data_IF_619384796919
#
_entry.id   IF_619384796919
#
_cell.length_a   1.000
_cell.length_b   1.000
_cell.length_c   1.000
_cell.angle_alpha   90.00
_cell.angle_beta   90.00
_cell.angle_gamma   90.00
#
_symmetry.space_group_name_H-M   'P 1'
#
loop_
_entity.id
_entity.type
_entity.pdbx_description
1 polymer ?
#
# COMPACT_ATOMS: atom_id res chain seq x y z
N UNK A 1 -12.03 16.50 -7.35
CA UNK A 1 -12.00 16.65 -5.42
C UNK A 1 -12.77 15.35 -4.81
N UNK A 2 -12.34 14.26 -4.45
CA UNK A 2 -12.73 13.33 -3.34
C UNK A 2 -11.91 13.49 -2.05
N UNK A 3 -12.89 13.88 -0.92
CA UNK A 3 -12.48 13.85 0.13
C UNK A 3 -11.69 12.58 0.59
N UNK A 4 -10.31 13.34 0.97
CA UNK A 4 -10.20 11.90 1.60
C UNK A 4 -11.09 11.42 3.28
N UNK A 5 -12.12 10.83 2.91
CA UNK A 5 -13.28 10.76 3.65
C UNK A 5 -12.14 10.59 5.30
N UNK A 6 -12.24 10.95 5.89
CA UNK A 6 -11.41 10.70 7.33
C UNK A 6 -12.07 9.44 7.99
N UNK A 7 -11.40 8.65 7.58
CA UNK A 7 -11.69 6.83 8.56
C UNK A 7 -12.51 7.67 9.82
N UNK A 8 -13.68 7.77 9.93
CA UNK A 8 -14.35 8.06 11.14
C UNK A 8 -14.28 6.98 12.01
N UNK A 9 -13.05 7.35 12.73
CA UNK A 9 -12.97 7.01 14.16
C UNK A 9 -13.72 7.45 14.76
N UNK A 10 -15.03 7.03 14.81
CA UNK A 10 -15.63 7.69 16.30
C UNK A 10 -14.88 7.19 17.19
N UNK A 11 -14.66 8.50 18.07
CA UNK A 11 -13.88 8.35 19.41
C UNK A 11 -15.27 8.26 20.64
N UNK A 12 -16.11 7.29 20.75
CA UNK A 12 -16.85 6.81 21.40
C UNK A 12 -16.59 7.04 22.99
N UNK A 13 -16.81 8.29 23.30
CA UNK A 13 -16.78 9.28 24.38
C UNK A 13 -17.90 8.06 25.07
N UNK A 14 -17.05 6.92 26.14
CA UNK A 14 -17.71 6.07 27.19
C UNK A 14 -18.16 6.77 28.06
N UNK A 15 -19.08 7.45 28.55
CA UNK A 15 -19.62 8.11 29.87
C UNK A 15 -19.83 6.86 30.90
N UNK A 16 -18.66 6.47 31.57
CA UNK A 16 -19.00 5.61 32.73
C UNK A 16 -20.05 6.51 33.98
N UNK A 17 -21.37 6.26 33.50
CA UNK A 17 -21.91 6.52 34.76
C UNK A 17 -23.01 5.19 35.25
N UNK A 18 -22.62 4.90 36.49
CA UNK A 18 -22.70 3.82 37.76
C UNK A 18 -24.04 3.51 38.32
N UNK A 19 -24.68 3.81 36.82
CA UNK A 19 -26.59 3.58 36.32
C UNK A 19 -26.63 2.80 35.78
N UNK A 20 -26.94 1.25 35.11
CA UNK A 20 -27.28 0.69 34.21
C UNK A 20 -28.80 0.57 34.23
N UNK A 21 -29.54 1.34 34.30
CA UNK A 21 -30.83 1.30 34.03
C UNK A 21 -31.99 2.46 33.06
N UNK A 22 -31.36 3.60 32.77
CA UNK A 22 -31.77 4.68 31.92
C UNK A 22 -31.79 4.79 30.78
N UNK A 23 -31.10 3.65 29.58
CA UNK A 23 -30.40 4.25 28.42
C UNK A 23 -31.41 3.44 27.33
N UNK A 24 -32.53 3.53 26.50
CA UNK A 24 -33.02 2.94 25.17
C UNK A 24 -32.28 3.42 24.24
N UNK A 25 -31.92 2.60 23.12
CA UNK A 25 -31.75 2.62 22.09
C UNK A 25 -32.55 3.00 21.10
N UNK A 26 -32.23 4.61 20.40
CA UNK A 26 -33.31 4.60 19.24
C UNK A 26 -32.23 5.21 18.30
N UNK A 27 -32.06 4.21 17.17
CA UNK A 27 -31.24 4.71 15.85
C UNK A 27 -29.71 5.34 15.87
N UNK A 28 -29.28 4.33 15.95
CA UNK A 28 -27.75 4.16 15.78
C UNK A 28 -26.78 5.42 16.44
N UNK A 29 -27.26 6.32 17.21
CA UNK A 29 -26.56 7.36 17.84
C UNK A 29 -27.20 7.56 18.98
N UNK A 30 -25.77 7.11 20.04
CA UNK A 30 -26.71 6.83 21.46
C UNK A 30 -26.07 8.92 21.96
N UNK A 31 -26.79 9.56 22.36
CA UNK A 31 -26.50 10.88 23.22
C UNK A 31 -27.47 10.44 24.20
N UNK A 32 -27.25 10.49 25.25
CA UNK A 32 -28.00 10.67 26.86
C UNK A 32 -28.10 12.42 26.92
N UNK A 33 -29.09 12.54 26.91
CA UNK A 33 -29.66 14.11 27.47
C UNK A 33 -30.46 14.04 28.06
N UNK A 34 -29.96 14.92 29.19
CA UNK A 34 -31.05 14.85 30.67
C UNK A 34 -32.03 14.76 30.52
N UNK A 35 -32.58 14.25 30.87
CA UNK A 35 -34.38 14.07 30.84
C UNK A 35 -34.68 15.60 32.10
N UNK A 36 -34.42 16.28 32.96
CA UNK A 36 -34.53 17.33 33.81
C UNK A 36 -33.47 17.65 34.24
N UNK A 37 -33.58 19.15 34.46
CA UNK A 37 -32.44 20.31 34.96
C UNK A 37 -32.38 19.67 36.62
N UNK A 38 -31.23 19.30 37.80
CA UNK A 38 -30.90 19.40 38.76
C UNK A 38 -31.61 20.59 39.21
N UNK A 39 -32.45 20.83 39.87
CA UNK A 39 -32.68 21.84 40.75
C UNK A 39 -31.42 21.93 41.68
N UNK A 40 -31.31 22.97 42.42
CA UNK A 40 -29.96 23.03 43.43
C UNK A 40 -30.72 23.02 44.44
N UNK A 41 -30.46 21.63 45.40
CA UNK A 41 -30.72 21.66 47.01
C UNK A 41 -30.07 23.00 47.75
N UNK A 42 -30.54 23.61 48.14
CA UNK A 42 -29.34 24.80 49.38
C UNK A 42 -28.85 24.17 50.22
N UNK A 43 -27.96 23.37 50.82
CA UNK A 43 -27.28 23.14 51.57
C UNK A 43 -26.61 22.09 51.20
N UNK A 44 -25.71 22.14 50.70
CA UNK A 44 -24.55 21.15 50.24
C UNK A 44 -22.81 22.02 50.24
N UNK A 45 -22.41 22.10 51.54
CA UNK A 45 -20.87 23.07 51.48
C UNK A 45 -20.33 21.75 50.30
N UNK A 46 -18.85 22.74 49.92
CA UNK A 46 -17.65 22.45 48.79
C UNK A 46 -18.55 21.77 47.99
N UNK A 47 -18.62 22.50 46.94
CA UNK A 47 -18.56 22.13 45.33
C UNK A 47 -16.96 21.43 45.25
N UNK A 48 -16.25 20.42 45.17
CA UNK A 48 -15.34 19.41 44.53
C UNK A 48 -15.48 19.85 43.33
N UNK A 49 -14.38 21.39 42.57
CA UNK A 49 -14.31 21.06 41.18
C UNK A 49 -14.54 19.72 40.77
N UNK A 50 -15.29 19.06 39.91
CA UNK A 50 -15.32 18.55 38.99
C UNK A 50 -14.31 17.91 38.08
N UNK A 51 -12.89 17.61 38.61
CA UNK A 51 -11.70 17.13 37.48
C UNK A 51 -11.80 16.25 36.60
N UNK A 52 -12.91 16.35 35.60
CA UNK A 52 -13.61 15.61 34.44
C UNK A 52 -12.48 16.32 33.46
N UNK A 53 -11.46 16.82 33.74
CA UNK A 53 -10.66 16.70 32.04
C UNK A 53 -10.95 15.36 31.38
N UNK A 54 -11.53 15.38 29.99
CA UNK A 54 -11.50 13.90 29.33
C UNK A 54 -10.17 13.86 28.98
N UNK A 55 -9.70 12.67 30.03
CA UNK A 55 -8.23 11.89 29.33
C UNK A 55 -8.94 11.52 28.41
N UNK A 56 -8.31 12.04 26.97
CA UNK A 56 -8.64 11.53 25.57
C UNK A 56 -7.03 10.45 26.03
N UNK A 57 -7.32 8.85 25.95
CA UNK A 57 -7.03 8.08 25.97
C UNK A 57 -6.63 8.16 24.56
N UNK A 58 -4.93 8.66 24.39
CA UNK A 58 -4.46 8.21 23.18
C UNK A 58 -4.69 6.63 22.98
N UNK A 59 -5.42 6.49 22.05
CA UNK A 59 -5.30 5.03 20.97
C UNK A 59 -3.81 5.01 20.70
N UNK A 60 -2.90 4.08 21.86
CA UNK A 60 -1.78 3.82 21.58
C UNK A 60 -2.16 2.25 20.45
N UNK A 61 -2.03 1.60 19.58
CA UNK A 61 -2.04 0.60 19.37
C UNK A 61 -0.69 -0.06 19.37
N UNK A 62 -1.51 -1.09 20.85
CA UNK A 62 -0.21 -2.30 21.47
C UNK A 62 -0.43 -3.14 20.07
N UNK A 63 1.12 -3.07 19.93
CA UNK A 63 1.91 -3.73 18.30
C UNK A 63 2.44 -4.96 19.37
N UNK A 64 2.38 -5.74 20.33
CA UNK A 64 2.92 -6.32 21.34
C UNK A 64 2.55 -7.88 20.59
N UNK A 65 1.38 -8.22 19.84
CA UNK A 65 1.34 -9.24 19.82
C UNK A 65 1.12 -9.47 18.01
N UNK A 66 1.88 -8.87 17.07
CA UNK A 66 1.55 -8.91 15.50
C UNK A 66 3.31 -8.77 15.09
N UNK A 67 4.14 -9.71 14.66
CA UNK A 67 5.29 -9.54 14.09
C UNK A 67 5.42 -9.13 13.08
N UNK A 68 3.79 -8.99 12.45
CA UNK A 68 3.82 -7.55 11.11
C UNK A 68 4.00 -6.20 11.17
N UNK A 69 3.40 -6.18 12.27
CA UNK A 69 3.50 -4.20 12.54
C UNK A 69 4.86 -3.43 12.79
N UNK A 70 5.44 -2.83 11.92
CA UNK A 70 6.24 -1.67 12.08
C UNK A 70 6.14 -1.38 13.62
N UNK A 71 6.61 -0.57 14.83
CA UNK A 71 6.17 -0.07 15.43
C UNK A 71 6.42 1.52 15.34
N UNK A 72 6.53 1.84 14.25
CA UNK A 72 5.97 3.26 14.04
C UNK A 72 4.78 3.48 14.25
N UNK A 73 4.59 4.78 15.37
CA UNK A 73 3.40 5.43 15.05
C UNK A 73 2.55 5.91 13.54
N UNK A 74 1.93 5.53 12.95
CA UNK A 74 1.21 6.00 11.73
C UNK A 74 0.87 7.52 12.16
N UNK A 75 1.24 8.59 11.61
CA UNK A 75 0.86 9.95 11.83
C UNK A 75 -0.42 9.95 10.99
N UNK A 76 -1.74 10.57 12.18
CA UNK A 76 -2.96 10.80 11.61
C UNK A 76 -3.15 11.72 10.49
N UNK A 77 -2.45 13.03 10.15
CA UNK A 77 -2.45 13.25 9.52
C UNK A 77 -0.97 13.82 8.73
N UNK A 78 -1.07 14.27 7.77
CA UNK A 78 0.19 14.17 6.80
C UNK A 78 0.28 15.53 6.05
N UNK A 79 0.97 16.82 6.07
CA UNK A 79 1.11 17.43 5.41
C UNK A 79 1.43 17.03 4.61
N UNK A 80 0.38 17.83 3.07
CA UNK A 80 0.32 17.97 1.58
C UNK A 80 1.01 19.21 0.51
N UNK A 81 1.65 18.96 -0.14
CA UNK A 81 1.95 20.07 -1.25
C UNK A 81 2.10 19.94 -2.71
N UNK A 82 1.76 20.66 -3.48
CA UNK A 82 1.62 20.25 -4.82
C UNK A 82 2.85 19.95 -5.46
N UNK A 83 2.95 18.86 -5.82
CA UNK A 83 4.06 18.71 -6.94
C UNK A 83 3.71 18.98 -8.38
N UNK A 84 4.30 19.62 -9.48
CA UNK A 84 4.49 20.20 -10.45
C UNK A 84 5.32 19.67 -11.13
N UNK A 85 4.86 19.10 -12.44
CA UNK A 85 5.52 18.24 -13.55
C UNK A 85 6.69 19.23 -13.90
N UNK A 86 7.52 18.48 -14.48
CA UNK A 86 8.95 19.29 -14.60
C UNK A 86 9.70 18.77 -15.81
N UNK A 87 10.21 19.27 -17.12
CA UNK A 87 11.10 18.39 -17.85
C UNK A 87 12.54 17.80 -17.19
N UNK A 88 12.33 16.90 -17.53
CA UNK A 88 13.09 15.91 -17.14
C UNK A 88 13.24 15.43 -15.58
N UNK A 89 12.22 15.46 -15.10
CA UNK A 89 11.79 14.96 -13.93
C UNK A 89 10.26 13.81 -14.00
N UNK A 90 10.68 12.83 -14.05
CA UNK A 90 9.99 11.66 -14.32
C UNK A 90 9.53 10.94 -12.75
N UNK A 91 8.19 10.56 -12.18
CA UNK A 91 7.87 9.88 -11.05
C UNK A 91 7.78 8.58 -11.56
N UNK A 92 8.43 7.18 -10.77
CA UNK A 92 7.97 5.63 -10.60
C UNK A 92 6.86 5.29 -10.56
N UNK A 93 6.31 4.79 -10.95
CA UNK A 93 5.30 4.16 -10.48
C UNK A 93 5.21 2.42 -10.13
N UNK A 94 4.53 2.08 -8.90
CA UNK A 94 4.65 1.59 -8.41
C UNK A 94 3.04 0.05 -8.10
N UNK A 95 3.12 -1.06 -8.74
CA UNK A 95 2.23 -1.51 -8.28
C UNK A 95 1.93 -2.47 -7.61
N UNK A 96 1.02 -2.19 -6.23
CA UNK A 96 0.67 -3.01 -5.39
C UNK A 96 -0.42 -3.94 -4.97
N UNK A 97 -0.63 -4.97 -4.68
CA UNK A 97 -1.35 -5.59 -4.29
C UNK A 97 -0.96 -7.11 -3.97
N UNK A 98 -2.40 -7.80 -3.94
CA UNK A 98 -1.94 -9.47 -3.41
C UNK A 98 -1.03 -10.17 -4.41
N UNK A 99 -0.74 -11.49 -3.82
CA UNK A 99 -0.30 -12.23 -5.03
C UNK A 99 -1.19 -12.63 -6.30
N UNK A 100 -1.23 -13.18 -7.28
CA UNK A 100 -1.96 -13.63 -7.87
C UNK A 100 -3.34 -12.66 -8.62
N UNK A 101 -2.72 -11.46 -8.23
CA UNK A 101 -4.14 -9.93 -8.43
C UNK A 101 -3.50 -9.43 -10.04
N UNK A 102 -2.79 -9.83 -10.25
CA UNK A 102 -2.74 -9.51 -11.92
C UNK A 102 -1.26 -8.40 -12.20
N UNK A 103 -0.91 -8.20 -10.83
CA UNK A 103 0.53 -6.87 -10.75
C UNK A 103 1.56 -7.10 -12.01
N UNK A 104 2.00 -8.25 -11.79
CA UNK A 104 2.88 -8.22 -12.93
C UNK A 104 2.48 -8.64 -14.64
N UNK A 105 1.22 -8.73 -14.68
CA UNK A 105 1.03 -8.84 -15.74
C UNK A 105 0.53 -7.35 -16.68
N UNK A 106 -0.10 -6.75 -15.80
CA UNK A 106 -0.41 -5.35 -15.99
C UNK A 106 1.30 -4.50 -16.14
N UNK A 107 2.02 -4.74 -15.29
CA UNK A 107 3.56 -4.21 -15.58
C UNK A 107 4.02 -4.51 -16.95
N UNK A 108 4.21 -6.11 -17.11
CA UNK A 108 4.54 -6.39 -18.36
C UNK A 108 3.50 -5.68 -19.42
N UNK A 109 2.65 -5.18 -19.62
CA UNK A 109 1.08 -4.87 -20.78
C UNK A 109 2.09 -3.72 -20.75
N UNK A 110 2.16 -2.88 -19.73
CA UNK A 110 2.20 -1.28 -19.59
C UNK A 110 4.12 -1.30 -20.46
N UNK A 111 4.48 -1.78 -20.39
CA UNK A 111 6.31 -1.59 -20.57
C UNK A 111 5.93 -1.71 -21.96
N UNK A 112 5.36 -3.34 -22.61
CA UNK A 112 5.63 -3.31 -24.20
C UNK A 112 4.25 -2.42 -24.76
N UNK A 113 3.64 -1.04 -24.16
CA UNK A 113 2.81 -0.16 -24.81
C UNK A 113 3.52 0.72 -25.36
N UNK A 114 5.16 1.54 -24.55
CA UNK A 114 5.96 1.55 -24.75
C UNK A 114 6.94 1.29 -24.62
N UNK A 115 8.26 0.93 -24.99
CA UNK A 115 9.29 0.36 -23.84
C UNK A 115 10.59 1.08 -24.28
N UNK A 116 10.36 2.46 -24.88
CA UNK A 116 11.56 3.58 -24.96
C UNK A 116 11.04 4.39 -23.37
N UNK A 117 9.57 4.69 -22.90
CA UNK A 117 9.06 5.04 -21.86
C UNK A 117 9.09 4.35 -20.71
N UNK A 118 8.71 3.31 -20.92
CA UNK A 118 8.04 2.28 -19.46
C UNK A 118 9.17 1.60 -19.44
N UNK A 119 9.93 1.41 -18.54
CA UNK A 119 11.04 0.40 -18.08
C UNK A 119 11.47 -0.02 -16.41
N UNK A 120 11.59 -1.08 -16.17
CA UNK A 120 11.62 -1.59 -15.40
C UNK A 120 13.03 -2.39 -14.66
N UNK A 121 13.48 -2.39 -13.43
CA UNK A 121 15.01 -2.09 -12.89
C UNK A 121 15.09 -3.50 -13.52
N UNK A 122 16.23 -4.16 -13.42
CA UNK A 122 16.60 -5.60 -13.75
C UNK A 122 17.24 -5.73 -12.10
N UNK A 123 16.72 -7.01 -11.64
CA UNK A 123 16.82 -7.59 -10.35
C UNK A 123 18.10 -8.26 -10.55
N UNK A 124 18.87 -8.42 -8.91
CA UNK A 124 19.58 -8.84 -8.57
C UNK A 124 19.55 -10.30 -8.28
N UNK A 125 20.09 -11.22 -8.45
CA UNK A 125 20.50 -12.82 -8.15
C UNK A 125 22.03 -13.04 -7.74
N UNK A 126 22.01 -14.34 -6.52
CA UNK A 126 23.18 -14.88 -6.55
C UNK A 126 23.01 -16.59 -7.32
N UNK A 127 21.97 -16.60 -8.05
CA UNK A 127 21.89 -17.93 -8.74
C UNK A 127 22.52 -17.70 -9.79
N UNK A 128 23.52 -18.80 -10.31
CA UNK A 128 24.62 -18.96 -11.60
C UNK A 128 23.54 -18.88 -12.57
N UNK A 129 24.19 -18.20 -13.38
CA UNK A 129 23.20 -17.44 -15.04
C UNK A 129 23.31 -19.28 -15.68
N UNK A 130 22.20 -18.94 -16.34
CA UNK A 130 21.98 -20.22 -17.32
C UNK A 130 22.47 -19.69 -18.44
N UNK A 131 22.57 -20.43 -19.67
CA UNK A 131 23.37 -20.47 -21.13
C UNK A 131 22.65 -19.68 -21.70
N UNK A 132 21.31 -19.29 -21.75
CA UNK A 132 20.18 -18.32 -22.27
C UNK A 132 20.03 -17.33 -21.98
N UNK A 133 20.63 -16.87 -20.73
CA UNK A 133 21.10 -15.49 -19.98
C UNK A 133 21.91 -14.70 -19.96
N UNK A 134 21.74 -13.43 -20.02
CA UNK A 134 22.46 -12.44 -20.19
C UNK A 134 22.44 -11.51 -18.73
N UNK A 135 23.84 -11.26 -18.44
CA UNK A 135 24.20 -10.41 -17.33
C UNK A 135 23.65 -8.88 -17.71
N UNK A 136 22.94 -8.22 -16.86
CA UNK A 136 22.42 -6.72 -16.78
C UNK A 136 21.34 -7.18 -18.02
N UNK A 137 20.47 -8.30 -18.54
CA UNK A 137 19.35 -8.27 -19.01
C UNK A 137 18.11 -8.65 -17.89
N UNK A 138 18.23 -10.21 -18.27
CA UNK A 138 17.33 -10.94 -17.14
C UNK A 138 17.54 -10.73 -15.89
N UNK A 139 18.87 -10.62 -14.88
CA UNK A 139 19.55 -10.39 -13.66
C UNK A 139 21.04 -9.69 -13.77
N UNK A 140 20.98 -9.04 -12.75
CA UNK A 140 22.40 -8.88 -12.30
C UNK A 140 22.97 -9.68 -11.74
N UNK A 141 23.75 -11.05 -12.27
CA UNK A 141 24.68 -12.17 -11.75
C UNK A 141 25.38 -11.17 -10.96
N UNK A 142 25.66 -11.75 -9.31
CA UNK A 142 26.65 -11.39 -8.75
C UNK A 142 27.25 -12.72 -7.70
N UNK A 143 27.76 -12.48 -6.96
CA UNK A 143 27.97 -13.41 -5.94
C UNK A 143 27.09 -13.30 -4.75
N UNK A 144 27.07 -14.49 -4.17
CA UNK A 144 26.08 -14.67 -2.78
C UNK A 144 27.19 -13.76 -1.93
N UNK A 145 27.83 -13.47 -1.27
CA UNK A 145 28.85 -13.11 -0.95
C UNK A 145 28.81 -11.41 -0.63
N UNK A 146 28.77 -11.00 -2.11
CA UNK A 146 28.06 -9.55 -2.83
C UNK A 146 27.39 -9.10 -1.96
N UNK A 147 26.31 -10.38 -2.82
CA UNK A 147 24.68 -9.71 -2.17
C UNK A 147 24.48 -9.49 -0.82
N UNK A 148 24.78 -10.58 0.18
CA UNK A 148 24.75 -10.06 1.42
C UNK A 148 25.22 -9.37 1.95
N UNK A 149 26.58 -9.07 1.54
CA UNK A 149 27.25 -7.51 2.11
C UNK A 149 26.09 -6.70 1.71
N UNK A 150 25.94 -6.19 0.14
CA UNK A 150 24.64 -5.15 -1.00
C UNK A 150 23.56 -4.99 0.43
N UNK A 151 23.12 -6.24 1.21
CA UNK A 151 21.42 -5.98 1.79
C UNK A 151 22.22 -5.62 3.01
N UNK A 152 23.67 -6.00 3.69
CA UNK A 152 23.66 -5.15 5.10
C UNK A 152 23.80 -3.66 5.15
N UNK A 153 24.66 -3.50 3.70
CA UNK A 153 24.50 -1.67 3.38
C UNK A 153 23.39 -1.23 2.91
N UNK A 154 22.40 -1.95 2.58
CA UNK A 154 20.80 -1.21 3.07
C UNK A 154 20.46 -0.64 1.50
N UNK A 155 21.40 -1.73 0.37
CA UNK A 155 21.24 -1.13 -1.35
C UNK A 155 20.27 -1.53 -1.55
N UNK A 156 19.16 -2.45 -1.16
CA UNK A 156 18.42 -3.25 -2.05
C UNK A 156 16.94 -2.86 -1.22
N UNK A 157 15.89 -2.33 -2.42
CA UNK A 157 14.26 -1.95 -1.86
C UNK A 157 13.34 -3.32 -1.28
N UNK A 158 14.35 -4.24 -1.87
CA UNK A 158 13.53 -5.67 -1.62
C UNK A 158 14.39 -6.58 -1.89
N UNK A 159 14.97 -7.28 -0.90
CA UNK A 159 15.01 -8.97 -1.13
C UNK A 159 14.55 -9.75 -0.49
N UNK A 160 14.90 -11.04 -1.05
CA UNK A 160 14.80 -12.49 -0.69
C UNK A 160 15.35 -14.06 -1.20
N UNK A 161 15.31 -14.42 -0.44
CA UNK A 161 16.09 -16.00 -0.53
C UNK A 161 14.74 -16.88 -1.29
N UNK A 162 14.89 -17.36 -2.64
CA UNK A 162 13.75 -18.36 -3.30
C UNK A 162 15.08 -19.57 -3.43
N UNK A 163 14.79 -21.06 -2.85
CA UNK A 163 15.49 -22.11 -3.42
C UNK A 163 16.72 -21.84 -3.29
N UNK A 164 17.30 -21.21 -2.27
CA UNK A 164 18.76 -21.62 -1.96
C UNK A 164 19.44 -20.04 -2.60
N UNK A 165 18.92 -19.22 -3.27
CA UNK A 165 19.60 -18.27 -3.96
C UNK A 165 19.23 -16.73 -3.21
N UNK A 166 19.61 -15.51 -3.54
CA UNK A 166 19.09 -14.68 -3.24
C UNK A 166 18.41 -13.35 -4.26
N UNK A 167 17.49 -13.28 -4.28
CA UNK A 167 17.33 -12.07 -5.37
C UNK A 167 16.90 -10.62 -4.84
N UNK A 168 16.95 -9.46 -5.48
CA UNK A 168 16.85 -8.10 -4.94
C UNK A 168 16.36 -7.31 -6.00
N UNK A 169 15.75 -6.19 -5.58
CA UNK A 169 15.63 -4.75 -6.95
C UNK A 169 16.64 -3.94 -5.66
N UNK A 170 18.09 -3.51 -6.74
CA UNK A 170 18.62 -2.37 -6.53
C UNK A 170 18.05 -1.05 -6.08
N UNK A 171 17.93 -0.27 -4.97
CA UNK A 171 17.78 1.18 -5.24
C UNK A 171 18.45 2.22 -5.91
N UNK A 172 19.21 2.19 -6.57
CA UNK A 172 20.24 2.23 -7.57
C UNK A 172 20.05 2.06 -9.00
N UNK A 173 19.16 0.89 -9.18
CA UNK A 173 19.26 0.96 -10.40
C UNK A 173 17.89 1.30 -10.44
N UNK A 174 16.72 1.74 -9.40
CA UNK A 174 15.45 2.57 -9.76
C UNK A 174 15.81 3.76 -10.11
N UNK A 175 17.06 4.36 -9.28
CA UNK A 175 17.31 5.89 -9.35
C UNK A 175 17.61 5.87 -10.94
N UNK A 176 18.58 4.94 -11.27
CA UNK A 176 19.66 5.60 -12.87
C UNK A 176 18.29 5.75 -14.15
N UNK A 177 16.71 4.26 -13.69
CA UNK A 177 16.03 4.64 -14.50
C UNK A 177 15.26 5.86 -14.61
N UNK A 178 14.94 6.55 -13.80
CA UNK A 178 14.16 7.70 -12.58
C UNK A 178 15.38 8.95 -13.84
N UNK A 179 16.29 8.96 -13.63
CA UNK A 179 17.52 9.87 -13.98
C UNK A 179 17.52 9.79 -15.63
N UNK A 180 17.31 9.12 -15.66
CA UNK A 180 17.17 8.58 -18.03
C UNK A 180 15.96 9.61 -17.74
N UNK A 181 15.80 9.73 -17.35
CA UNK A 181 13.69 10.32 -17.78
C UNK A 181 13.18 9.75 -18.28
N UNK A 182 12.65 7.87 -17.67
CA UNK A 182 12.24 7.27 -18.22
C UNK A 182 11.65 6.54 -17.22
N UNK A 183 10.06 6.45 -17.18
CA UNK A 183 8.88 5.87 -16.11
C UNK A 183 9.51 4.37 -15.86
N UNK A 184 10.00 4.75 -14.36
CA UNK A 184 10.39 3.55 -13.80
C UNK A 184 8.99 2.62 -13.12
N UNK A 185 8.45 1.19 -13.69
CA UNK A 185 7.52 0.48 -13.12
C UNK A 185 7.66 -0.74 -12.20
N UNK A 186 7.58 -0.68 -11.04
CA UNK A 186 7.94 -1.82 -9.92
C UNK A 186 6.33 -2.63 -9.95
N UNK A 187 6.54 -3.69 -9.41
CA UNK A 187 5.67 -4.79 -8.37
C UNK A 187 5.87 -5.66 -7.60
N UNK A 188 6.78 -4.41 -6.36
CA UNK A 188 7.41 -4.67 -5.09
C UNK A 188 6.71 -5.84 -4.41
N UNK A 189 6.92 -6.29 -3.36
CA UNK A 189 6.01 -6.79 -1.83
C UNK A 189 5.98 -5.76 -1.58
N UNK A 190 4.36 -5.11 -0.44
CA UNK A 190 3.74 -4.42 0.15
C UNK A 190 5.07 -3.84 0.96
N UNK A 191 5.45 -4.70 1.73
CA UNK A 191 6.66 -4.62 2.79
C UNK A 191 7.41 -3.35 2.42
N UNK A 192 7.80 -3.27 1.02
CA UNK A 192 8.81 -2.54 0.57
C UNK A 192 8.42 -1.29 0.05
N UNK A 193 7.15 -0.47 0.31
CA UNK A 193 6.64 0.62 0.11
C UNK A 193 7.50 1.69 0.72
N UNK A 194 7.81 1.18 2.54
CA UNK A 194 8.56 2.02 3.36
C UNK A 194 9.86 2.60 2.62
N UNK A 195 10.45 1.58 1.91
CA UNK A 195 11.85 1.93 1.32
C UNK A 195 11.66 2.68 0.01
N UNK A 196 10.42 2.74 -0.54
CA UNK A 196 10.01 3.41 -2.14
C UNK A 196 9.83 5.17 -1.62
N UNK A 197 8.44 4.90 -0.79
CA UNK A 197 8.05 6.20 -0.53
C UNK A 197 9.25 7.49 0.03
N UNK A 198 9.92 8.14 -0.38
CA UNK A 198 10.90 8.68 -0.03
C UNK A 198 10.70 9.99 -0.51
N UNK A 199 11.52 11.19 -0.31
CA UNK A 199 11.32 12.49 -1.04
C UNK A 199 12.26 12.12 -2.15
N UNK A 200 13.22 11.31 -2.53
CA UNK A 200 14.40 11.27 -3.55
C UNK A 200 13.68 10.88 -4.45
N UNK A 201 12.90 9.13 -4.08
CA UNK A 201 12.27 8.55 -5.50
C UNK A 201 10.56 9.43 -5.90
N UNK A 202 10.22 9.69 -4.85
CA UNK A 202 8.88 10.41 -4.86
C UNK A 202 7.53 9.34 -5.64
N UNK A 203 7.44 8.35 -5.53
CA UNK A 203 6.74 7.36 -6.24
C UNK A 203 5.49 7.43 -6.31
N UNK A 204 4.68 7.35 -7.57
CA UNK A 204 2.82 7.36 -7.10
C UNK A 204 2.74 5.60 -7.50
N UNK A 205 1.70 5.37 -6.00
CA UNK A 205 1.66 4.25 -5.93
C UNK A 205 0.24 3.12 -5.92
N UNK A 206 0.30 2.38 -6.92
CA UNK A 206 -1.30 2.03 -7.37
C UNK A 206 -1.66 0.67 -7.03
N UNK A 207 -2.51 0.76 -6.10
CA UNK A 207 -3.10 -0.50 -5.23
C UNK A 207 -4.07 -1.53 -6.71
N UNK A 208 -3.56 -2.57 -6.50
CA UNK A 208 -4.29 -3.49 -7.46
C UNK A 208 -4.83 -4.39 -7.10
N UNK A 209 -6.54 -4.16 -7.23
CA UNK A 209 -7.56 -4.85 -5.78
C UNK A 209 -8.20 -5.67 -7.08
N UNK A 210 -8.74 -7.03 -6.62
CA UNK A 210 -9.41 -7.46 -6.77
C UNK A 210 -10.41 -7.56 -6.93
N UNK A 211 -11.32 -7.88 -7.86
CA UNK A 211 -12.83 -7.74 -8.18
C UNK A 211 -13.91 -8.53 -7.03
N UNK A 212 -15.12 -8.52 -6.54
CA UNK A 212 -15.56 -9.50 -6.09
C UNK A 212 -15.26 -10.66 -6.29
N UNK A 213 -15.61 -11.59 -5.60
CA UNK A 213 -14.96 -13.15 -5.33
C UNK A 213 -15.75 -13.69 -6.83
N UNK A 214 -17.02 -13.50 -6.98
CA UNK A 214 -17.94 -14.52 -7.88
C UNK A 214 -16.88 -13.66 -9.61
N UNK A 215 -16.76 -12.71 -9.78
CA UNK A 215 -16.35 -11.99 -10.85
C UNK A 215 -14.74 -12.27 -11.08
N UNK A 216 -14.12 -12.67 -9.86
CA UNK A 216 -12.77 -13.04 -9.99
C UNK A 216 -12.69 -14.18 -10.47
N UNK A 217 -13.28 -15.33 -10.37
CA UNK A 217 -13.91 -16.52 -10.70
C UNK A 217 -13.85 -16.64 -11.89
N UNK A 218 -15.03 -15.83 -12.49
CA UNK A 218 -15.64 -15.67 -13.52
C UNK A 218 -14.33 -15.28 -14.66
N UNK A 219 -13.67 -14.23 -14.88
CA UNK A 219 -12.70 -13.38 -15.18
C UNK A 219 -11.51 -13.76 -15.46
N UNK A 220 -11.28 -14.88 -14.17
CA UNK A 220 -10.01 -15.69 -14.28
C UNK A 220 -9.69 -16.96 -15.52
N UNK A 221 -11.31 -17.58 -15.37
CA UNK A 221 -11.48 -18.80 -15.93
C UNK A 221 -11.87 -18.73 -17.29
N UNK A 222 -12.41 -17.18 -17.84
CA UNK A 222 -12.81 -17.33 -19.31
C UNK A 222 -11.66 -16.77 -19.47
N UNK A 223 -10.50 -15.62 -18.99
CA UNK A 223 -9.01 -15.46 -19.45
C UNK A 223 -8.28 -16.73 -19.63
N UNK A 224 -8.46 -17.75 -19.51
CA UNK A 224 -7.46 -18.64 -19.08
C UNK A 224 -6.46 -18.32 -18.00
N UNK A 225 -6.47 -17.83 -17.37
CA UNK A 225 -5.73 -17.17 -16.30
C UNK A 225 -4.22 -18.59 -15.42
N UNK A 226 -3.66 -18.10 -15.40
CA UNK A 226 -2.58 -19.28 -14.92
C UNK A 226 -2.33 -19.10 -13.08
N UNK A 227 -2.51 -19.81 -12.24
CA UNK A 227 -2.06 -19.40 -10.64
C UNK A 227 -0.36 -19.06 -11.13
N UNK A 228 0.28 -18.13 -10.32
CA UNK A 228 1.32 -17.61 -9.92
C UNK A 228 2.10 -18.10 -9.11
N UNK A 229 1.08 -18.66 -7.86
CA UNK A 229 1.37 -19.21 -6.43
C UNK A 229 2.53 -20.77 -7.00
N UNK A 230 2.18 -21.39 -8.03
CA UNK A 230 3.14 -22.37 -7.99
C UNK A 230 3.73 -22.35 -9.49
N UNK A 231 5.20 -22.06 -9.58
CA UNK A 231 5.92 -21.68 -10.97
C UNK A 231 6.52 -22.83 -11.58
N UNK A 232 5.97 -24.13 -11.20
CA UNK A 232 6.36 -25.13 -11.44
C UNK A 232 5.26 -26.04 -12.43
N UNK A 233 4.16 -25.58 -11.59
CA UNK A 233 2.53 -25.87 -12.63
C UNK A 233 2.35 -24.71 -13.19
N UNK A 234 1.84 -24.98 -14.22
CA UNK A 234 1.02 -24.05 -14.71
C UNK A 234 -0.25 -24.75 -14.58
N UNK A 235 -1.01 -24.11 -13.58
CA UNK A 235 -2.50 -24.84 -13.67
C UNK A 235 -3.39 -23.80 -13.28
N UNK A 236 -5.12 -23.68 -13.82
CA UNK A 236 -5.70 -23.17 -13.09
C UNK A 236 -5.88 -22.99 -11.60
N UNK A 237 -6.49 -21.57 -11.45
CA UNK A 237 -6.10 -21.07 -9.72
C UNK A 237 -7.42 -22.13 -8.55
N UNK A 238 -7.30 -22.39 -7.61
CA UNK A 238 -8.33 -23.36 -7.28
C UNK A 238 -9.10 -22.23 -5.99
N UNK A 239 -10.09 -22.32 -5.96
CA UNK A 239 -11.51 -21.83 -4.86
C UNK A 239 -10.61 -20.97 -3.97
N UNK A 240 -9.43 -21.61 -2.92
CA UNK A 240 -8.91 -21.26 -1.65
C UNK A 240 -8.36 -19.87 -2.35
N UNK A 241 -7.27 -20.19 -3.68
CA UNK A 241 -6.21 -19.46 -3.85
C UNK A 241 -7.09 -17.74 -4.44
N UNK A 242 -8.44 -17.80 -4.75
CA UNK A 242 -9.16 -16.73 -5.00
C UNK A 242 -9.39 -15.98 -3.61
N UNK A 243 -9.69 -17.01 -2.84
CA UNK A 243 -10.20 -16.29 -1.70
C UNK A 243 -9.13 -15.94 -0.83
N UNK A 244 -8.20 -16.47 -0.81
CA UNK A 244 -6.98 -16.10 -0.35
C UNK A 244 -6.12 -14.51 -0.81
N UNK A 245 -6.78 -14.33 -2.65
CA UNK A 245 -5.96 -13.08 -2.98
C UNK A 245 -7.12 -12.07 -3.02
N UNK A 246 -8.50 -12.03 -2.44
CA UNK A 246 -9.12 -11.45 -1.37
C UNK A 246 -8.90 -11.24 -0.17
N UNK A 247 -8.74 -12.16 0.87
CA UNK A 247 -7.93 -11.74 1.97
C UNK A 247 -6.71 -10.69 2.18
N UNK A 248 -5.83 -11.66 1.32
CA UNK A 248 -4.15 -11.22 1.34
C UNK A 248 -4.62 -9.56 0.82
N UNK A 249 -5.27 -8.88 -0.27
CA UNK A 249 -5.83 -8.09 -1.09
C UNK A 249 -6.54 -7.08 0.17
N UNK A 250 -7.35 -7.49 1.02
CA UNK A 250 -8.16 -6.85 2.21
C UNK A 250 -7.33 -6.17 3.20
N UNK A 251 -6.17 -7.15 3.67
CA UNK A 251 -5.41 -7.06 4.48
C UNK A 251 -4.38 -6.10 4.23
N UNK A 252 -3.45 -6.10 2.92
CA UNK A 252 -2.86 -5.03 2.38
C UNK A 252 -3.57 -3.77 2.28
N UNK A 253 -4.74 -3.43 2.13
CA UNK A 253 -5.16 -2.61 2.00
C UNK A 253 -5.23 -1.96 3.42
N UNK A 254 -5.87 -2.37 4.11
CA UNK A 254 -5.75 -2.09 5.87
C UNK A 254 -4.89 -1.53 6.13
N UNK A 255 -3.37 -2.09 6.28
CA UNK A 255 -2.18 -2.15 6.81
C UNK A 255 -1.44 -0.92 5.78
N UNK A 256 -1.58 -0.71 4.52
CA UNK A 256 -1.20 0.34 3.58
C UNK A 256 -1.94 0.89 2.68
N UNK A 257 -3.23 1.11 2.78
CA UNK A 257 -3.77 1.91 2.47
C UNK A 257 -3.90 3.60 1.93
N UNK A 258 -3.25 3.81 3.61
CA UNK A 258 -2.94 5.23 3.23
C UNK A 258 -1.47 5.93 2.72
N UNK A 259 -0.35 4.65 2.02
CA UNK A 259 0.36 5.52 1.18
C UNK A 259 0.05 4.90 -0.04
N UNK A 260 -1.37 4.79 -0.39
CA UNK A 260 -1.71 4.48 -1.76
C UNK A 260 -2.26 5.43 -2.62
N UNK A 261 -1.65 6.04 -3.67
CA UNK A 261 -2.49 7.20 -4.59
C UNK A 261 -3.85 6.97 -5.44
N UNK A 262 -3.51 5.80 -5.79
CA UNK A 262 -5.19 5.50 -6.53
C UNK A 262 -5.13 4.04 -6.46
N UNK A 263 -6.40 3.65 -6.99
CA UNK A 263 -6.91 2.15 -6.95
C UNK A 263 -7.12 1.94 -8.90
N UNK A 264 -6.97 0.18 -8.76
CA UNK A 264 -7.29 -0.35 -10.32
C UNK A 264 -8.23 -1.29 -9.80
N UNK A 265 -9.18 -1.92 -10.12
CA UNK A 265 -9.93 -2.96 -9.39
C UNK A 265 -9.86 -3.57 -11.46
N UNK A 266 -8.50 -4.99 -10.90
CA UNK A 266 -8.17 -5.57 -12.02
C UNK A 266 -9.66 -6.45 -12.17
N UNK A 267 -10.96 -6.13 -12.72
CA UNK A 267 -11.28 -7.29 -13.21
C UNK A 267 -11.26 -7.95 -15.16
N UNK A 268 -11.09 -7.24 -15.58
CA UNK A 268 -10.59 -7.21 -17.19
C UNK A 268 -9.60 -6.44 -17.02
N UNK A 269 -8.27 -7.17 -17.88
CA UNK A 269 -7.05 -6.73 -17.87
C UNK A 269 -6.65 -5.25 -18.97
N UNK A 270 -7.80 -5.78 -19.65
CA UNK A 270 -7.71 -4.66 -21.02
C UNK A 270 -8.06 -3.23 -20.05
N UNK A 271 -9.15 -3.14 -19.40
CA UNK A 271 -9.33 -2.19 -18.75
C UNK A 271 -9.00 -1.73 -17.80
N UNK A 272 -8.18 -2.38 -17.40
CA UNK A 272 -6.89 -2.10 -15.83
C UNK A 272 -6.47 -1.33 -16.45
N UNK A 273 -5.47 -1.92 -17.79
CA UNK A 273 -4.52 -1.14 -18.55
C UNK A 273 -4.74 -0.02 -18.67
N UNK A 274 -5.92 0.16 -19.61
CA UNK A 274 -6.42 1.22 -20.06
C UNK A 274 -6.30 2.84 -18.89
N UNK A 275 -6.88 2.26 -17.64
CA UNK A 275 -6.79 2.95 -16.68
C UNK A 275 -5.58 3.22 -16.08
N UNK A 276 -4.67 2.16 -16.49
CA UNK A 276 -3.01 2.60 -15.63
C UNK A 276 -2.07 3.51 -17.02
N UNK A 277 -2.71 3.26 -17.89
CA UNK A 277 -2.07 4.18 -18.95
C UNK A 277 -2.60 5.89 -18.55
N UNK A 278 -3.92 6.03 -18.17
CA UNK A 278 -4.34 7.21 -18.14
C UNK A 278 -3.68 7.64 -16.88
N UNK A 279 -3.17 7.15 -15.83
CA UNK A 279 -2.80 7.45 -14.65
C UNK A 279 -1.50 7.65 -14.95
N UNK A 280 -0.70 6.62 -15.68
CA UNK A 280 0.66 7.16 -16.05
C UNK A 280 1.09 8.67 -16.79
N UNK A 281 -0.29 8.81 -17.64
CA UNK A 281 -0.02 9.95 -18.21
C UNK A 281 -0.30 10.51 -17.44
N UNK A 282 -1.31 10.66 -16.33
CA UNK A 282 -1.58 12.12 -15.61
C UNK A 282 -0.66 12.28 -14.72
N UNK A 283 0.30 11.48 -14.17
CA UNK A 283 1.51 11.04 -13.20
C UNK A 283 2.26 12.11 -13.68
N UNK A 284 2.95 12.26 -14.67
CA UNK A 284 3.57 12.97 -15.31
C UNK A 284 3.32 14.45 -16.31
N UNK A 285 2.21 14.35 -16.12
CA UNK A 285 1.36 15.53 -16.57
C UNK A 285 0.55 16.96 -16.12
N UNK A 286 0.12 16.41 -14.80
CA UNK A 286 -0.35 17.19 -13.82
C UNK A 286 -0.17 17.40 -12.14
N UNK A 287 -0.03 18.29 -12.20
CA UNK A 287 0.19 19.01 -10.04
C UNK A 287 -0.87 17.54 -9.70
N UNK A 288 0.44 17.35 -8.69
CA UNK A 288 -0.34 16.52 -8.04
C UNK A 288 -0.28 16.36 -6.15
N UNK A 289 -0.87 15.85 -5.77
CA UNK A 289 -0.49 16.30 -3.80
C UNK A 289 0.37 14.84 -3.92
N UNK A 290 1.44 15.30 -3.13
CA UNK A 290 2.82 14.80 -2.23
C UNK A 290 2.71 15.13 -1.31
N UNK A 291 3.22 14.23 0.04
CA UNK A 291 3.83 15.10 1.05
C UNK A 291 4.56 16.32 0.60
N UNK A 292 4.35 17.28 1.80
CA UNK A 292 4.69 18.87 1.74
C UNK A 292 6.72 18.19 2.03
N UNK A 293 6.92 17.51 2.55
CA UNK A 293 8.32 16.71 3.05
C UNK A 293 9.19 16.81 1.09
N UNK A 294 8.71 16.31 0.12
CA UNK A 294 8.93 16.04 -1.05
C UNK A 294 9.77 16.90 -2.04
N UNK A 295 9.17 18.04 -1.38
CA UNK A 295 9.15 19.20 -2.21
C UNK A 295 10.31 20.32 -1.51
N UNK A 296 10.38 20.14 -0.65
CA UNK A 296 11.64 20.77 0.41
C UNK A 296 13.27 20.74 -0.30
#
# INVERSE_FOLDING_TARGET
MRNIAALGLHAGILCECDKASLCSPTNGNTYCAPKTPCTPTPNAAALLPCKSTPKVKKVIYDIKENDDFDREIIPTYEEVARLYPRPGFVRPIVLVGAPGVGRNELRRRLIATDPEKYVTPVPYTSRAQKQSEQNGKEYMFVTREKMEQDISEGKFIEHGEYKGNLYGTSAESVETIVNSGRVCVLSPHWQALKMLRTPHLRPFIVFIKPPPLDRLVDTRNAANARSTFDKECSRAFTEEEFRDIIRSSTRINFLYGYMFDEEIVNEELASALSQLLKISWRVQSEPLWVPASWIQ
#
